data_IF_297858767709
#
_entry.id   IF_297858767709
#
_cell.length_a   1.000
_cell.length_b   1.000
_cell.length_c   1.000
_cell.angle_alpha   90.00
_cell.angle_beta   90.00
_cell.angle_gamma   90.00
#
_symmetry.space_group_name_H-M   'P 1'
#
loop_
_entity.id
_entity.type
_entity.pdbx_description
1 polymer ?
#
# COMPACT_ATOMS: atom_id res chain seq x y z
N UNK A 1 27.95 4.78 -22.47
CA UNK A 1 26.47 5.33 -22.08
C UNK A 1 25.83 5.83 -22.91
N UNK A 2 24.58 4.31 -22.46
CA UNK A 2 23.22 4.38 -22.99
C UNK A 2 22.36 5.50 -23.05
N UNK A 3 21.92 6.30 -23.94
CA UNK A 3 21.15 7.25 -24.02
C UNK A 3 19.95 7.05 -23.58
N UNK A 4 18.96 7.01 -22.84
CA UNK A 4 17.79 6.91 -22.40
C UNK A 4 16.49 7.48 -23.29
N UNK A 5 16.54 6.60 -24.45
CA UNK A 5 15.65 6.99 -25.38
C UNK A 5 14.22 7.78 -24.65
N UNK A 6 13.60 8.70 -25.61
CA UNK A 6 12.32 9.41 -25.12
C UNK A 6 10.99 8.40 -24.43
N UNK A 7 11.17 7.15 -25.53
CA UNK A 7 10.16 5.81 -25.43
C UNK A 7 10.80 5.63 -23.81
N UNK A 8 11.71 5.24 -23.57
CA UNK A 8 12.33 4.68 -22.26
C UNK A 8 11.65 5.38 -21.10
N UNK A 9 12.00 7.21 -21.06
CA UNK A 9 12.09 7.60 -20.39
C UNK A 9 10.40 7.74 -20.05
N UNK A 10 9.29 7.43 -21.08
CA UNK A 10 8.32 7.99 -20.66
C UNK A 10 7.55 6.72 -20.21
N UNK A 11 7.93 5.80 -20.66
CA UNK A 11 7.68 4.39 -19.74
C UNK A 11 7.99 4.37 -18.11
N UNK A 12 8.96 4.86 -18.08
CA UNK A 12 9.56 4.86 -16.67
C UNK A 12 8.61 5.80 -16.02
N UNK A 13 8.15 6.89 -16.16
CA UNK A 13 7.48 8.04 -15.99
C UNK A 13 6.43 7.45 -15.93
N UNK A 14 5.73 6.58 -17.01
CA UNK A 14 4.14 5.69 -16.15
C UNK A 14 4.23 4.98 -15.23
N UNK A 15 5.10 4.01 -15.17
CA UNK A 15 5.89 3.57 -14.26
C UNK A 15 5.79 3.40 -12.49
N UNK A 16 6.38 4.78 -12.68
CA UNK A 16 6.80 5.76 -11.39
C UNK A 16 5.62 6.54 -11.06
N UNK A 17 4.40 7.06 -11.86
CA UNK A 17 3.11 7.56 -11.67
C UNK A 17 2.17 6.56 -11.04
N UNK A 18 2.38 5.22 -11.79
CA UNK A 18 1.48 4.15 -11.43
C UNK A 18 1.90 3.70 -9.82
N UNK A 19 3.25 3.98 -9.20
CA UNK A 19 3.45 3.20 -7.87
C UNK A 19 3.08 4.73 -7.19
N UNK A 20 3.27 5.80 -7.30
CA UNK A 20 2.93 6.99 -6.74
C UNK A 20 1.14 7.16 -6.28
N UNK A 21 0.83 6.35 -7.25
CA UNK A 21 -0.71 6.87 -7.12
C UNK A 21 -1.37 5.33 -6.36
N UNK A 22 -0.70 4.57 -6.77
CA UNK A 22 -1.23 3.16 -6.49
C UNK A 22 -0.94 2.90 -5.12
N UNK A 23 0.52 3.82 -4.18
CA UNK A 23 1.12 3.31 -2.87
C UNK A 23 0.78 4.24 -2.17
N UNK A 24 1.78 5.20 -2.33
CA UNK A 24 1.91 6.63 -1.56
C UNK A 24 1.28 7.28 -1.50
N UNK A 25 0.01 7.71 -2.65
CA UNK A 25 -1.15 8.70 -2.36
C UNK A 25 -1.97 8.13 -1.27
N UNK A 26 -1.91 6.40 -1.29
CA UNK A 26 -2.89 6.07 -0.35
C UNK A 26 -2.27 5.75 1.32
N UNK A 27 -1.08 5.45 0.77
CA UNK A 27 -0.32 5.42 2.39
C UNK A 27 0.07 7.08 3.38
N UNK A 28 0.02 8.13 2.59
CA UNK A 28 0.14 9.46 2.63
C UNK A 28 -1.65 9.76 3.43
N UNK A 29 -2.33 9.99 2.41
CA UNK A 29 -3.78 10.43 2.58
C UNK A 29 -4.75 9.61 2.90
N UNK A 30 -5.06 8.25 2.44
CA UNK A 30 -5.57 7.00 3.63
C UNK A 30 -5.09 6.65 4.81
N UNK A 31 -3.94 6.28 4.57
CA UNK A 31 -3.31 5.64 5.73
C UNK A 31 -2.18 6.99 7.08
N UNK A 32 -2.72 8.06 6.46
CA UNK A 32 -2.37 8.94 7.47
C UNK A 32 -0.79 9.41 7.94
N UNK A 33 0.25 8.67 6.82
CA UNK A 33 1.46 8.20 6.97
C UNK A 33 2.13 9.83 7.12
N UNK A 34 1.69 10.95 6.41
CA UNK A 34 2.07 12.20 6.92
C UNK A 34 2.01 12.79 8.48
N UNK A 35 1.25 12.41 8.85
CA UNK A 35 0.58 12.62 10.52
C UNK A 35 1.46 11.95 11.69
N UNK A 36 2.51 11.32 11.03
CA UNK A 36 3.51 10.61 12.04
C UNK A 36 4.89 10.63 12.54
N UNK A 37 5.17 10.76 13.07
CA UNK A 37 6.81 11.02 13.50
C UNK A 37 7.74 9.85 12.61
N UNK A 38 7.80 10.57 11.16
CA UNK A 38 8.73 9.61 10.29
C UNK A 38 9.99 8.89 10.62
N UNK A 39 11.13 9.56 11.24
CA UNK A 39 12.40 8.85 11.30
C UNK A 39 12.42 7.75 12.24
N UNK A 40 12.05 7.27 13.12
CA UNK A 40 12.06 5.85 13.94
C UNK A 40 11.40 4.80 13.68
N UNK A 41 9.96 5.01 13.64
CA UNK A 41 9.00 4.34 13.61
C UNK A 41 8.55 4.11 12.11
N UNK A 42 8.83 5.11 11.08
CA UNK A 42 8.48 5.48 9.54
C UNK A 42 8.82 4.10 9.13
N UNK A 43 10.11 3.78 8.85
CA UNK A 43 10.23 2.23 8.18
C UNK A 43 9.24 1.41 8.77
N UNK A 44 9.15 0.83 9.87
CA UNK A 44 8.53 -0.62 10.51
C UNK A 44 6.79 -0.01 9.98
N UNK A 45 6.62 0.85 10.21
CA UNK A 45 5.04 1.19 9.57
C UNK A 45 5.03 1.58 8.26
N UNK A 46 6.01 1.83 7.07
CA UNK A 46 5.97 1.42 5.81
C UNK A 46 5.83 -0.02 5.51
N UNK A 47 5.99 -0.83 6.11
CA UNK A 47 6.38 -2.27 6.03
C UNK A 47 4.77 -2.47 6.34
N UNK A 48 4.35 -2.01 7.68
CA UNK A 48 2.93 -2.91 7.94
C UNK A 48 1.99 -2.24 6.94
N UNK A 49 2.07 -1.13 6.13
CA UNK A 49 1.01 -0.43 5.64
C UNK A 49 1.16 -0.93 4.01
N UNK A 50 2.38 -1.83 3.90
CA UNK A 50 2.90 -2.44 3.00
C UNK A 50 1.54 -3.78 2.44
N UNK A 51 1.80 -4.49 3.73
CA UNK A 51 1.34 -5.28 3.75
C UNK A 51 -0.17 -5.64 4.12
N UNK A 52 -0.97 -4.31 4.57
CA UNK A 52 -1.85 -4.26 4.43
C UNK A 52 -2.74 -3.75 3.43
N UNK A 53 -2.02 -3.22 2.56
CA UNK A 53 -2.59 -2.76 1.16
C UNK A 53 -2.57 -4.08 0.29
N UNK A 54 -1.80 -4.54 0.10
CA UNK A 54 -1.20 -5.68 -0.63
C UNK A 54 -2.87 -7.10 -0.16
N UNK A 55 -2.57 -6.93 1.27
CA UNK A 55 -3.78 -8.09 1.84
C UNK A 55 -4.92 -7.02 1.20
N UNK A 56 -5.25 -6.20 1.47
CA UNK A 56 -6.56 -5.57 1.01
C UNK A 56 -6.78 -5.93 -0.51
N UNK A 57 -5.58 -5.64 -1.51
CA UNK A 57 -5.81 -6.00 -2.90
C UNK A 57 -6.27 -7.61 -3.23
N UNK A 58 -5.43 -8.56 -2.74
CA UNK A 58 -5.68 -9.57 -2.69
C UNK A 58 -7.06 -10.48 -2.43
N UNK A 59 -7.54 -9.53 -1.60
CA UNK A 59 -9.27 -9.53 -1.20
C UNK A 59 -10.04 -9.04 -2.33
N UNK A 60 -9.46 -8.92 -2.97
CA UNK A 60 -10.27 -7.98 -4.08
C UNK A 60 -10.94 -6.50 -4.05
N UNK A 61 -10.37 -5.97 -2.70
CA UNK A 61 -10.76 -4.71 -3.12
C UNK A 61 -10.68 -3.80 -3.87
N UNK A 62 -11.30 -2.78 -4.35
CA UNK A 62 -10.93 -2.19 -5.70
C UNK A 62 -10.67 -0.62 -5.40
N UNK A 63 -10.97 -0.33 -4.07
CA UNK A 63 -10.89 1.00 -2.81
C UNK A 63 -9.94 0.65 -1.27
N UNK A 64 -8.90 0.72 -1.31
CA UNK A 64 -8.16 0.31 0.13
C UNK A 64 -9.21 1.00 1.60
N UNK A 65 -10.14 2.14 1.23
CA UNK A 65 -10.42 2.83 1.96
C UNK A 65 -11.78 1.93 2.38
N UNK A 66 -12.77 1.37 1.35
CA UNK A 66 -13.54 0.27 1.51
C UNK A 66 -12.90 -1.53 2.59
N UNK A 67 -12.19 -1.39 2.02
CA UNK A 67 -11.40 -2.91 2.35
C UNK A 67 -11.17 -2.46 4.03
N UNK A 68 -10.68 -1.19 4.52
CA UNK A 68 -10.18 -0.68 5.49
C UNK A 68 -11.16 -0.34 6.91
N UNK A 69 -12.29 -0.34 5.79
CA UNK A 69 -13.85 0.52 6.63
C UNK A 69 -14.08 -1.49 6.97
N UNK A 70 -13.87 -1.83 6.21
CA UNK A 70 -14.83 -3.39 6.37
C UNK A 70 -13.88 -4.42 7.47
N UNK A 71 -12.57 -4.16 7.73
CA UNK A 71 -11.40 -4.94 8.39
C UNK A 71 -11.80 -4.04 9.98
N UNK A 72 -11.54 -2.90 9.84
CA UNK A 72 -12.16 -2.22 10.97
C UNK A 72 -13.48 -2.72 11.48
N UNK A 73 -14.33 -3.03 10.95
CA UNK A 73 -15.16 -3.14 11.73
C UNK A 73 -15.85 -4.56 11.98
N UNK A 74 -14.61 -5.22 11.75
CA UNK A 74 -14.51 -6.68 12.03
C UNK A 74 -13.35 -7.16 12.29
N UNK A 75 -12.46 -7.07 13.37
CA UNK A 75 -11.10 -6.86 14.13
C UNK A 75 -10.50 -8.48 13.38
N UNK A 76 -11.47 -9.41 14.31
CA UNK A 76 -11.53 -10.80 14.37
C UNK A 76 -11.09 -11.42 12.71
N UNK A 77 -11.60 -11.00 11.82
CA UNK A 77 -11.84 -11.28 10.55
C UNK A 77 -10.46 -10.67 10.58
N UNK A 78 -9.85 -9.23 10.28
CA UNK A 78 -8.47 -8.67 9.80
C UNK A 78 -7.22 -9.81 10.30
N UNK A 79 -7.28 -10.14 11.81
CA UNK A 79 -6.37 -10.62 12.60
C UNK A 79 -6.17 -12.41 12.14
N UNK A 80 -7.76 -12.61 11.66
CA UNK A 80 -7.58 -14.16 11.15
C UNK A 80 -6.27 -14.41 10.04
N UNK A 81 -6.34 -13.19 8.97
CA UNK A 81 -5.85 -13.55 7.55
C UNK A 81 -4.23 -13.27 8.07
N UNK A 82 -3.91 -12.62 9.02
CA UNK A 82 -2.35 -12.92 9.28
C UNK A 82 -1.78 -13.99 9.80
N UNK A 83 -3.39 -14.87 10.62
CA UNK A 83 -2.71 -15.99 12.00
C UNK A 83 -3.22 -17.12 10.38
N UNK A 84 -2.08 -17.68 10.27
CA UNK A 84 -2.65 -18.47 9.06
C UNK A 84 -3.17 -19.57 9.75
N UNK A 85 -4.82 -20.06 8.64
CA UNK A 85 -5.28 -21.20 9.10
C UNK A 85 -4.72 -22.50 8.69
N UNK A 86 -4.13 -23.37 9.72
CA UNK A 86 -3.67 -24.12 8.86
C UNK A 86 -5.35 -25.41 8.78
N UNK A 87 -5.45 -25.74 7.01
CA UNK A 87 -6.43 -26.48 6.65
C UNK A 87 -6.22 -27.70 7.78
#
# INVERSE_FOLDING_TARGET
MGHLSALHALEGLRGHWEIENRLYWVRDVTLREDRLHGRKIGPGLSLIRNLAINLLRTLGYRFVVDGFRALSAWPDRGLSLLIRRKS
#
